data_IF_028480893058
#
_entry.id   IF_028480893058
#
_cell.length_a   1.000
_cell.length_b   1.000
_cell.length_c   1.000
_cell.angle_alpha   90.00
_cell.angle_beta   90.00
_cell.angle_gamma   90.00
#
_symmetry.space_group_name_H-M   'P 1'
#
loop_
_entity.id
_entity.type
_entity.pdbx_description
1 polymer ?
#
# COMPACT_ATOMS: atom_id res chain seq x y z
N UNK A 1 6.71 -12.00 -12.04
CA UNK A 1 5.40 -11.47 -12.15
C UNK A 1 5.50 -10.56 -12.56
N UNK A 2 4.71 -10.06 -13.62
CA UNK A 2 4.78 -8.78 -14.54
C UNK A 2 3.91 -7.80 -13.52
N UNK A 3 4.52 -6.89 -12.90
CA UNK A 3 3.52 -5.90 -12.73
C UNK A 3 3.15 -5.07 -13.81
N UNK A 4 2.79 -5.14 -14.69
CA UNK A 4 3.20 -4.85 -16.33
C UNK A 4 1.80 -3.72 -16.53
N UNK A 5 1.14 -3.80 -15.80
CA UNK A 5 -0.09 -2.96 -15.93
C UNK A 5 -0.69 -1.80 -14.40
N UNK A 6 0.42 -1.62 -13.40
CA UNK A 6 0.15 -0.88 -12.36
C UNK A 6 0.65 0.38 -12.53
N UNK A 7 0.08 1.66 -12.22
CA UNK A 7 0.68 2.46 -12.08
C UNK A 7 1.60 3.04 -11.00
N UNK A 8 2.69 3.36 -10.79
CA UNK A 8 3.41 3.79 -9.56
C UNK A 8 3.17 5.14 -9.38
N UNK A 9 2.77 5.72 -8.00
CA UNK A 9 2.88 6.88 -7.95
C UNK A 9 3.40 7.31 -6.66
N UNK A 10 3.82 8.14 -6.02
CA UNK A 10 4.65 8.52 -5.10
C UNK A 10 3.85 9.49 -4.01
N UNK A 11 4.07 9.77 -2.91
CA UNK A 11 2.81 10.16 -2.16
C UNK A 11 3.82 10.77 -0.64
N UNK A 12 3.32 11.69 0.28
CA UNK A 12 4.15 12.60 1.20
C UNK A 12 3.71 11.89 2.25
N UNK A 13 2.33 11.76 2.73
CA UNK A 13 1.71 10.75 3.34
C UNK A 13 0.49 9.86 3.68
N UNK A 14 -0.03 9.51 4.47
CA UNK A 14 -1.40 8.82 4.25
C UNK A 14 -2.61 9.60 4.99
N UNK A 15 -3.64 9.15 5.12
CA UNK A 15 -4.88 9.86 5.52
C UNK A 15 -6.05 8.05 6.19
N UNK A 16 -6.26 8.56 7.54
CA UNK A 16 -7.05 7.59 7.68
C UNK A 16 -6.44 6.29 8.36
N UNK A 17 -6.93 5.71 9.12
CA UNK A 17 -6.58 4.46 9.63
C UNK A 17 -7.51 2.99 9.41
N UNK A 18 -7.96 3.11 8.56
CA UNK A 18 -8.75 1.78 7.61
C UNK A 18 -7.74 1.67 6.52
N UNK A 19 -7.72 0.25 6.02
CA UNK A 19 -7.41 -0.07 5.60
C UNK A 19 -8.20 -0.38 3.90
N UNK A 20 -7.84 -0.35 2.68
CA UNK A 20 -6.37 0.16 2.10
C UNK A 20 -6.49 1.77 2.81
N UNK A 21 -5.01 2.16 2.97
CA UNK A 21 -4.52 3.42 3.12
C UNK A 21 -4.58 4.33 1.87
N UNK A 22 -5.22 5.51 2.73
CA UNK A 22 -5.27 6.72 1.61
C UNK A 22 -4.22 7.20 1.74
N UNK A 23 -3.62 7.18 0.75
CA UNK A 23 -2.33 7.82 0.25
C UNK A 23 -2.37 9.35 -0.51
N UNK A 24 -2.06 10.15 0.11
CA UNK A 24 -2.24 11.43 -0.16
C UNK A 24 -0.94 12.61 -0.10
N UNK A 25 -1.15 13.85 -0.56
CA UNK A 25 -0.04 15.06 -1.02
C UNK A 25 0.87 13.62 -2.12
N UNK A 26 0.37 14.00 -2.96
CA UNK A 26 0.94 12.72 -4.11
C UNK A 26 1.86 13.98 -4.83
N UNK A 27 3.12 13.08 -5.15
CA UNK A 27 4.28 13.54 -5.58
C UNK A 27 4.68 13.42 -6.71
N UNK A 28 4.14 14.53 -7.89
CA UNK A 28 4.34 14.52 -9.34
C UNK A 28 5.41 13.73 -10.13
N UNK A 29 6.76 13.57 -9.55
CA UNK A 29 7.74 13.50 -9.90
C UNK A 29 8.78 12.81 -8.44
N UNK A 30 10.03 12.40 -8.92
CA UNK A 30 10.80 11.82 -8.23
C UNK A 30 11.86 12.67 -7.87
N UNK A 31 12.19 13.57 -8.46
CA UNK A 31 13.36 14.88 -8.17
C UNK A 31 12.63 15.35 -6.69
N UNK A 32 11.54 15.16 -6.62
CA UNK A 32 10.60 15.25 -5.28
C UNK A 32 11.35 14.65 -3.92
N UNK A 33 11.69 13.06 -4.55
CA UNK A 33 11.93 12.36 -3.59
C UNK A 33 13.46 12.18 -3.05
N UNK A 34 14.33 13.12 -3.88
CA UNK A 34 16.03 13.29 -3.66
C UNK A 34 16.16 14.04 -2.48
N UNK A 35 15.14 14.97 -1.99
CA UNK A 35 15.41 15.56 -0.70
C UNK A 35 14.57 15.51 0.73
N UNK A 36 13.98 14.16 0.55
CA UNK A 36 12.74 13.71 1.33
C UNK A 36 13.90 12.40 2.06
N UNK A 37 13.44 12.43 3.04
CA UNK A 37 14.16 10.73 4.26
C UNK A 37 13.00 10.04 4.09
N UNK A 38 11.89 10.87 3.64
CA UNK A 38 10.62 9.78 4.02
C UNK A 38 9.64 10.00 2.81
N UNK A 39 9.02 8.98 1.96
CA UNK A 39 8.30 8.88 1.60
C UNK A 39 7.27 7.68 0.92
N UNK A 40 5.94 7.61 0.50
CA UNK A 40 5.21 6.36 0.49
C UNK A 40 5.19 6.48 -1.10
N UNK A 41 5.13 5.10 -1.49
CA UNK A 41 5.08 4.33 -3.39
C UNK A 41 4.15 3.28 -3.12
N UNK A 42 2.55 3.82 -3.53
CA UNK A 42 1.81 3.31 -4.12
C UNK A 42 1.71 2.58 -5.42
N UNK A 43 1.29 1.53 -5.71
CA UNK A 43 0.55 1.17 -7.46
C UNK A 43 -0.39 0.73 -7.20
N UNK A 44 -1.07 1.54 -7.89
CA UNK A 44 -2.22 1.33 -8.47
C UNK A 44 -3.02 0.44 -9.66
N UNK A 45 -3.99 -0.48 -9.28
CA UNK A 45 -4.12 -1.29 -11.00
C UNK A 45 -5.30 -0.05 -11.91
N UNK A 46 -5.50 -1.04 -13.29
CA UNK A 46 -6.24 0.09 -14.09
C UNK A 46 -7.79 0.43 -13.07
N UNK A 47 -8.49 -0.61 -12.44
CA UNK A 47 -9.29 0.09 -11.46
C UNK A 47 -9.06 1.10 -10.72
N UNK A 48 -7.66 2.23 -10.39
CA UNK A 48 -7.09 2.89 -9.47
C UNK A 48 -7.34 1.94 -7.96
N UNK A 49 -7.07 0.79 -7.81
CA UNK A 49 -7.29 0.25 -6.57
C UNK A 49 -5.73 -0.05 -6.24
N UNK A 50 -5.71 0.43 -5.54
CA UNK A 50 -4.26 0.63 -4.21
C UNK A 50 -3.77 -1.10 -4.41
N UNK A 51 -2.94 -1.63 -5.27
CA UNK A 51 -2.32 -2.44 -4.86
C UNK A 51 -1.16 -3.34 -3.84
N UNK A 52 -0.64 -2.05 -4.17
CA UNK A 52 0.73 -2.11 -2.71
C UNK A 52 0.90 -0.99 -2.15
N UNK A 53 1.69 -0.62 -1.11
CA UNK A 53 2.12 0.98 -0.59
C UNK A 53 3.19 0.33 -0.05
N UNK A 54 4.00 1.23 -0.37
CA UNK A 54 5.40 1.26 0.56
C UNK A 54 6.02 2.11 1.09
N UNK A 55 6.56 2.08 2.55
CA UNK A 55 7.16 3.49 3.07
C UNK A 55 8.90 3.04 2.99
N UNK A 56 9.33 4.23 2.50
CA UNK A 56 10.62 4.16 2.17
C UNK A 56 11.19 5.40 2.73
N UNK A 57 12.32 5.02 3.64
CA UNK A 57 12.81 6.08 4.83
C UNK A 57 14.63 5.75 4.73
N UNK A 58 14.91 7.05 3.99
CA UNK A 58 16.38 7.03 3.63
C UNK A 58 16.84 5.98 2.73
N UNK A 59 15.62 5.51 2.11
CA UNK A 59 16.16 4.73 0.33
C UNK A 59 15.81 3.12 1.42
N UNK A 60 15.35 2.89 2.36
CA UNK A 60 15.26 1.34 3.15
C UNK A 60 13.61 1.10 3.13
N UNK A 61 13.10 0.36 2.48
CA UNK A 61 11.73 -0.09 3.07
C UNK A 61 11.37 -0.20 4.19
N UNK A 62 10.92 0.38 4.76
CA UNK A 62 10.39 0.67 6.30
C UNK A 62 9.15 -0.67 6.42
N UNK A 63 8.06 -0.01 5.72
CA UNK A 63 7.29 -0.65 5.43
C UNK A 63 6.52 -1.03 4.43
N UNK A 64 5.87 -2.03 3.88
CA UNK A 64 5.53 -2.77 2.68
C UNK A 64 3.84 -3.42 3.31
N UNK A 65 2.41 -3.21 2.66
CA UNK A 65 1.11 -3.50 2.15
C UNK A 65 0.94 -3.82 1.06
N UNK A 66 0.55 -4.93 1.50
CA UNK A 66 0.13 -5.43 -0.09
C UNK A 66 -1.45 -6.39 0.26
N UNK A 67 -2.11 -5.34 -0.54
CA UNK A 67 -3.76 -5.30 -0.81
C UNK A 67 -4.13 -6.38 -1.97
N UNK A 68 -4.66 -7.25 -1.57
CA UNK A 68 -5.20 -8.01 -2.56
C UNK A 68 -7.25 -8.02 -2.43
N UNK A 69 -7.89 -7.71 -3.25
CA UNK A 69 -9.00 -7.33 -3.27
C UNK A 69 -10.32 -8.59 -3.81
N UNK A 70 -11.82 -8.93 -3.35
CA UNK A 70 -12.40 -9.83 -3.85
C UNK A 70 -12.97 -9.28 -5.08
N UNK A 71 -13.64 -10.11 -5.86
CA UNK A 71 -14.54 -9.93 -7.11
C UNK A 71 -14.95 -8.85 -7.03
N UNK A 72 -15.82 -8.37 -5.83
CA UNK A 72 -16.32 -7.40 -5.89
C UNK A 72 -15.68 -5.84 -5.22
N UNK A 73 -14.48 -6.52 -5.77
CA UNK A 73 -13.71 -5.08 -5.22
C UNK A 73 -13.42 -4.20 -3.82
N UNK A 74 -14.02 -5.48 -2.84
CA UNK A 74 -13.85 -4.77 -1.45
C UNK A 74 -12.37 -5.76 -1.34
N UNK A 75 -11.78 -5.14 -0.17
CA UNK A 75 -10.76 -5.55 0.24
C UNK A 75 -10.42 -7.14 1.03
N UNK A 76 -10.05 -7.83 0.19
CA UNK A 76 -9.91 -9.54 0.67
C UNK A 76 -9.02 -9.86 2.02
N UNK A 77 -8.09 -9.06 1.73
CA UNK A 77 -6.33 -9.32 2.66
C UNK A 77 -5.49 -8.22 2.45
N UNK A 78 -5.29 -7.79 3.34
CA UNK A 78 -3.67 -6.82 3.47
C UNK A 78 -2.60 -7.71 4.27
N UNK A 79 -1.26 -7.65 3.48
CA UNK A 79 -0.11 -7.95 3.66
C UNK A 79 0.50 -7.18 4.69
N UNK A 80 1.08 -7.11 5.41
CA UNK A 80 1.45 -6.27 6.18
C UNK A 80 3.01 -6.40 6.23
N UNK A 81 4.17 -6.05 5.58
CA UNK A 81 5.86 -6.25 6.43
C UNK A 81 6.09 -4.91 6.61
N UNK A 82 6.67 -5.35 8.00
CA UNK A 82 7.21 -4.01 9.10
C UNK A 82 8.96 -4.26 8.40
N UNK A 83 9.39 -2.91 8.81
CA UNK A 83 11.16 -2.81 9.05
C UNK A 83 11.92 -3.81 9.53
N UNK A 84 10.98 -4.86 10.68
CA UNK A 84 11.63 -6.00 10.74
C UNK A 84 12.23 -7.14 9.83
N UNK A 85 10.65 -7.43 8.18
CA UNK A 85 10.94 -7.98 8.01
C UNK A 85 8.93 -9.17 8.74
N UNK A 86 8.95 -8.78 9.74
CA UNK A 86 7.75 -9.74 10.50
C UNK A 86 6.79 -9.33 9.00
N UNK A 87 5.73 -10.24 9.18
CA UNK A 87 4.65 -10.19 7.71
C UNK A 87 3.18 -10.40 9.10
N UNK A 88 2.45 -9.36 8.63
CA UNK A 88 0.94 -9.50 9.82
C UNK A 88 0.33 -9.67 8.10
N UNK A 89 -0.14 -10.32 8.14
CA UNK A 89 -1.57 -10.78 7.47
C UNK A 89 -3.24 -11.09 7.93
N UNK A 90 -3.83 -9.50 7.86
CA UNK A 90 -4.96 -9.35 7.72
C UNK A 90 -6.53 -9.51 6.70
N UNK A 91 -7.28 -10.74 7.09
CA UNK A 91 -8.22 -11.16 6.05
C UNK A 91 -9.45 -10.29 6.77
N UNK A 92 -10.46 -9.96 5.09
CA UNK A 92 -11.35 -9.53 5.37
C UNK A 92 -12.14 -10.53 4.93
N UNK A 93 -13.73 -9.94 4.95
CA UNK A 93 -14.73 -10.63 3.79
C UNK A 93 -15.26 -10.01 3.70
N UNK A 94 -16.28 -10.72 2.51
CA UNK A 94 -16.79 -9.80 0.91
C UNK A 94 -17.48 -8.43 1.78
N UNK A 95 -18.06 -8.39 2.78
CA UNK A 95 -18.52 -7.50 3.31
C UNK A 95 -17.41 -6.01 4.29
N UNK A 96 -16.51 -6.18 4.14
CA UNK A 96 -14.84 -6.00 4.44
C UNK A 96 -14.67 -5.73 5.96
N UNK A 97 -15.16 -6.90 6.78
CA UNK A 97 -15.04 -6.93 7.93
C UNK A 97 -13.69 -7.58 8.03
N UNK A 98 -13.05 -7.51 9.27
CA UNK A 98 -11.95 -8.04 9.37
C UNK A 98 -12.09 -9.69 9.77
N UNK A 99 -11.73 -10.75 9.28
CA UNK A 99 -12.10 -11.74 10.35
C UNK A 99 -10.78 -12.04 10.67
N UNK A 100 -10.74 -12.79 12.04
CA UNK A 100 -9.46 -12.45 13.31
C UNK A 100 -8.66 -13.73 12.47
N UNK A 101 -7.68 -14.02 12.53
CA UNK A 101 -6.40 -14.55 12.31
C UNK A 101 -6.82 -15.61 13.40
N UNK A 102 -7.00 -17.18 13.18
CA UNK A 102 -7.08 -17.88 14.00
C UNK A 102 -5.81 -18.39 14.48
#
# INVERSE_FOLDING_TARGET
MELENCVTRYFISYSGVKLPLKLVNELADESHLENRNTYFRGCYDADQRLMLLEKLVYGDVELRHVYAYHANGILAEAEITDADGEIDVLRFDETGAALAAD
#
